data_IF_444248041895
#
_entry.id   IF_444248041895
#
_cell.length_a   1.000
_cell.length_b   1.000
_cell.length_c   1.000
_cell.angle_alpha   90.00
_cell.angle_beta   90.00
_cell.angle_gamma   90.00
#
_symmetry.space_group_name_H-M   'P 1'
#
loop_
_entity.id
_entity.type
_entity.pdbx_description
1 polymer ?
#
# COMPACT_ATOMS: atom_id res chain seq x y z
N UNK A 1 39.48 5.88 44.33
CA UNK A 1 39.15 4.98 43.13
C UNK A 1 37.87 5.61 42.89
N UNK A 2 38.29 6.63 41.81
CA UNK A 2 36.69 7.68 41.35
C UNK A 2 36.44 6.42 40.05
N UNK A 3 34.89 5.99 40.13
CA UNK A 3 34.35 5.53 38.96
C UNK A 3 33.68 6.50 38.32
N UNK A 4 33.97 6.63 37.09
CA UNK A 4 33.53 7.37 35.97
C UNK A 4 32.66 6.35 35.58
N UNK A 5 31.22 6.72 35.78
CA UNK A 5 29.70 6.55 34.65
C UNK A 5 29.72 7.00 33.20
N UNK A 6 30.41 6.45 32.50
CA UNK A 6 30.22 6.69 30.70
C UNK A 6 28.41 6.09 31.05
N UNK A 7 27.94 7.90 30.45
CA UNK A 7 26.41 7.45 30.13
C UNK A 7 26.65 7.10 28.83
N UNK A 8 26.33 6.09 28.29
CA UNK A 8 26.27 6.15 26.40
C UNK A 8 24.56 6.35 26.21
N UNK A 9 24.72 7.84 25.61
CA UNK A 9 23.64 7.83 24.99
C UNK A 9 23.72 7.42 23.77
N UNK A 10 22.62 6.50 23.60
CA UNK A 10 22.72 6.02 22.59
C UNK A 10 21.22 6.96 21.85
N UNK A 11 21.74 7.83 20.50
CA UNK A 11 21.41 8.54 20.33
C UNK A 11 20.59 6.98 19.11
N UNK A 12 19.32 6.82 19.13
CA UNK A 12 18.03 6.14 18.45
C UNK A 12 18.12 7.04 17.23
N UNK A 13 18.88 6.61 16.35
CA UNK A 13 18.43 7.19 14.57
C UNK A 13 17.21 6.64 14.79
N UNK A 14 15.91 6.81 14.58
CA UNK A 14 14.72 6.37 13.84
C UNK A 14 14.98 6.57 12.43
N UNK A 15 15.18 5.64 12.07
CA UNK A 15 14.78 5.02 10.30
C UNK A 15 13.30 5.01 10.61
N UNK A 16 12.40 6.24 10.44
CA UNK A 16 11.18 5.78 10.12
C UNK A 16 10.93 5.94 8.78
N UNK A 17 10.80 4.20 8.63
CA UNK A 17 10.32 3.89 7.12
C UNK A 17 8.77 3.96 7.35
N UNK A 18 8.25 5.53 6.91
CA UNK A 18 6.15 5.24 6.74
C UNK A 18 5.99 4.41 5.35
N UNK A 19 4.72 3.88 5.95
CA UNK A 19 3.96 2.96 4.57
C UNK A 19 3.64 4.04 4.10
N UNK A 20 3.57 3.64 3.05
CA UNK A 20 3.61 4.29 2.10
C UNK A 20 1.67 4.74 1.91
N UNK A 21 1.49 5.73 2.32
CA UNK A 21 0.13 6.49 2.90
C UNK A 21 -0.79 6.68 1.37
N UNK A 22 0.14 6.33 0.35
CA UNK A 22 -0.57 6.92 -0.97
C UNK A 22 -1.27 5.77 -1.54
N UNK A 23 -1.02 5.14 -1.46
CA UNK A 23 -1.77 2.81 -1.66
C UNK A 23 -2.04 2.27 -0.60
N UNK A 24 -2.81 2.55 -0.12
CA UNK A 24 -3.08 1.54 1.34
C UNK A 24 -4.29 0.44 0.97
N UNK A 25 -3.96 -0.74 0.13
CA UNK A 25 -4.79 -1.49 -0.42
C UNK A 25 -3.97 -3.04 -0.33
N UNK A 26 -5.31 -3.73 -0.12
CA UNK A 26 -4.03 -5.50 0.02
C UNK A 26 -5.07 -5.93 -1.63
N UNK A 27 -4.55 -6.15 -2.02
CA UNK A 27 -4.44 -6.31 -3.33
C UNK A 27 -5.58 -8.45 -3.44
N UNK A 28 -6.77 -8.44 -3.95
CA UNK A 28 -6.78 -10.10 -4.70
C UNK A 28 -6.61 -10.42 -5.83
N UNK A 29 -6.57 -11.35 -5.99
CA UNK A 29 -5.83 -12.21 -7.72
C UNK A 29 -6.15 -11.85 -8.56
N UNK A 30 -7.65 -11.05 -8.75
CA UNK A 30 -7.94 -11.00 -10.26
C UNK A 30 -7.76 -9.80 -11.15
N UNK A 31 -7.32 -9.82 -12.11
CA UNK A 31 -7.17 -8.55 -12.78
C UNK A 31 -8.79 -7.88 -13.39
N UNK A 32 -8.32 -6.89 -14.14
CA UNK A 32 -9.55 -6.35 -14.64
C UNK A 32 -9.85 -7.14 -15.79
N UNK A 33 -11.45 -6.96 -15.87
CA UNK A 33 -11.74 -8.14 -17.51
C UNK A 33 -11.53 -7.25 -18.71
N UNK A 34 -10.59 -7.85 -19.24
CA UNK A 34 -10.59 -7.45 -21.05
C UNK A 34 -11.13 -6.39 -21.41
N UNK A 35 -10.59 -5.26 -21.83
CA UNK A 35 -11.65 -4.13 -22.51
C UNK A 35 -12.58 -3.35 -21.42
N UNK A 36 -12.30 -3.93 -20.31
CA UNK A 36 -12.90 -2.88 -18.91
C UNK A 36 -11.79 -2.21 -18.41
N UNK A 37 -11.87 -0.72 -18.06
CA UNK A 37 -11.16 0.05 -17.30
C UNK A 37 -11.84 0.39 -15.95
N UNK A 38 -11.02 0.47 -14.75
CA UNK A 38 -11.45 1.07 -13.63
C UNK A 38 -10.96 2.66 -13.21
N UNK A 39 -11.54 3.66 -12.78
CA UNK A 39 -10.73 4.58 -12.53
C UNK A 39 -10.86 4.76 -10.63
N UNK A 40 -10.06 5.03 -10.10
CA UNK A 40 -10.10 4.54 -8.50
C UNK A 40 -9.35 5.80 -7.86
N UNK A 41 -10.28 6.74 -7.12
CA UNK A 41 -9.64 7.74 -6.06
C UNK A 41 -9.23 7.00 -4.62
N UNK A 42 -7.79 6.83 -4.25
CA UNK A 42 -7.68 6.65 -2.64
C UNK A 42 -7.26 7.90 -2.41
N UNK A 43 -8.26 7.71 -1.46
CA UNK A 43 -8.36 8.91 -0.21
C UNK A 43 -7.70 8.51 0.93
N UNK A 44 -6.15 9.22 1.61
CA UNK A 44 -6.39 8.85 2.79
C UNK A 44 -5.84 9.91 3.79
N UNK A 45 -6.54 10.46 4.98
CA UNK A 45 -6.37 11.42 5.94
C UNK A 45 -5.29 10.66 7.01
N UNK A 46 -4.27 11.33 7.35
CA UNK A 46 -3.88 10.99 8.55
C UNK A 46 -3.90 11.73 9.58
N UNK A 47 -4.73 11.20 10.66
CA UNK A 47 -4.90 12.25 11.81
C UNK A 47 -3.56 12.95 12.67
N UNK A 48 -3.29 11.73 12.67
CA UNK A 48 -2.04 11.46 13.56
C UNK A 48 -0.43 10.91 13.41
N UNK A 49 0.36 11.55 12.75
CA UNK A 49 1.36 10.91 11.98
C UNK A 49 2.96 11.84 12.22
N UNK A 50 3.51 11.66 11.70
CA UNK A 50 5.30 12.49 11.85
C UNK A 50 4.54 14.09 11.88
N UNK A 51 5.45 14.83 12.95
CA UNK A 51 5.23 16.18 12.69
C UNK A 51 6.58 16.61 12.31
N UNK A 52 7.50 16.19 12.28
CA UNK A 52 8.80 16.72 11.40
C UNK A 52 9.54 16.34 10.10
N UNK A 53 10.39 17.07 9.87
CA UNK A 53 11.01 16.98 8.55
C UNK A 53 11.94 15.76 8.46
N UNK A 54 11.78 14.95 8.17
CA UNK A 54 12.48 13.41 8.47
C UNK A 54 13.67 13.15 7.21
N UNK A 55 14.66 13.30 7.97
CA UNK A 55 15.84 12.80 6.06
C UNK A 55 15.46 13.40 4.80
N UNK A 56 14.95 15.06 5.01
CA UNK A 56 14.30 16.07 4.08
C UNK A 56 13.03 15.24 3.63
N UNK A 57 12.41 14.17 4.00
CA UNK A 57 10.26 13.91 3.83
C UNK A 57 9.98 14.53 4.79
N UNK A 58 8.92 15.39 4.26
CA UNK A 58 8.07 16.15 4.88
C UNK A 58 7.06 15.32 5.80
N UNK A 59 6.34 16.20 6.72
CA UNK A 59 5.57 15.30 7.64
C UNK A 59 4.39 14.92 6.94
N UNK A 60 3.84 13.90 7.80
CA UNK A 60 2.20 13.10 7.30
C UNK A 60 1.23 13.81 8.26
N UNK A 61 1.72 14.30 9.82
CA UNK A 61 0.30 14.71 10.38
C UNK A 61 -0.76 15.57 10.00
N UNK A 62 -1.71 15.38 9.36
CA UNK A 62 -2.99 16.46 8.81
C UNK A 62 -2.30 16.43 7.48
N UNK A 63 -1.89 15.20 6.91
CA UNK A 63 -1.69 15.56 5.69
C UNK A 63 -3.47 14.44 5.02
N UNK A 64 -3.28 15.14 3.78
CA UNK A 64 -4.06 14.48 3.01
C UNK A 64 -3.23 13.92 1.64
N UNK A 65 -3.56 12.48 1.85
CA UNK A 65 -2.97 11.73 0.50
C UNK A 65 -3.83 10.77 -0.36
N UNK A 66 -4.06 11.43 -1.79
CA UNK A 66 -4.38 10.94 -2.67
C UNK A 66 -3.83 10.38 -4.04
N UNK A 67 -4.14 9.44 -4.05
CA UNK A 67 -3.83 8.43 -5.47
C UNK A 67 -5.10 8.51 -6.50
N UNK A 68 -4.79 9.19 -7.88
CA UNK A 68 -5.76 8.65 -8.81
C UNK A 68 -4.87 7.37 -9.42
N UNK A 69 -5.96 6.19 -9.28
CA UNK A 69 -5.19 5.32 -10.36
C UNK A 69 -6.02 4.79 -11.22
N UNK A 70 -5.20 4.42 -12.52
CA UNK A 70 -6.27 4.07 -13.84
C UNK A 70 -6.05 3.04 -14.37
N UNK A 71 -6.51 1.60 -14.27
CA UNK A 71 -6.16 0.10 -14.30
C UNK A 71 -7.15 -0.17 -15.58
N UNK A 72 -6.83 -0.78 -16.88
CA UNK A 72 -7.20 -1.53 -17.87
C UNK A 72 -6.87 -2.92 -18.10
N UNK A 73 -7.75 -3.64 -18.18
CA UNK A 73 -7.98 -5.14 -18.59
C UNK A 73 -7.46 -5.02 -19.99
N UNK A 74 -5.91 -5.56 -20.32
CA UNK A 74 -5.93 -6.05 -21.47
C UNK A 74 -6.29 -7.37 -22.32
N UNK A 75 -5.67 -8.14 -21.72
CA UNK A 75 -6.51 -9.36 -21.89
C UNK A 75 -7.28 -10.20 -20.53
N UNK A 76 -7.93 -11.28 -20.93
CA UNK A 76 -8.40 -11.87 -19.26
C UNK A 76 -7.27 -12.31 -18.30
N UNK A 77 -6.34 -12.20 -18.61
CA UNK A 77 -5.15 -12.42 -17.42
C UNK A 77 -4.02 -11.34 -17.25
N UNK A 78 -4.53 -10.62 -17.68
CA UNK A 78 -3.33 -9.62 -17.90
C UNK A 78 -3.96 -7.72 -17.82
N UNK A 79 -3.56 -7.11 -16.92
CA UNK A 79 -3.72 -5.71 -16.87
C UNK A 79 -2.73 -4.49 -17.01
N UNK A 80 -2.92 -3.02 -17.08
CA UNK A 80 -1.94 -2.52 -16.59
C UNK A 80 -2.57 -1.25 -16.00
N UNK A 81 -2.13 -0.91 -14.84
CA UNK A 81 -2.18 0.13 -14.16
C UNK A 81 -1.24 1.29 -14.13
N UNK A 82 -2.10 2.97 -14.02
CA UNK A 82 -0.99 3.37 -14.10
C UNK A 82 -1.63 4.36 -12.31
N UNK A 83 -0.80 5.10 -11.60
CA UNK A 83 -1.00 6.20 -10.36
C UNK A 83 -0.40 7.48 -10.52
N UNK A 84 -1.02 7.88 -9.94
CA UNK A 84 -1.00 9.78 -10.15
C UNK A 84 -0.97 9.88 -8.40
N UNK A 85 0.00 10.20 -7.75
CA UNK A 85 0.15 10.59 -6.35
C UNK A 85 0.12 12.15 -6.14
N UNK A 86 -0.40 12.42 -5.31
CA UNK A 86 -0.72 13.46 -4.98
C UNK A 86 -0.60 13.73 -3.95
N UNK A 87 -0.47 14.94 -2.87
CA UNK A 87 -0.52 15.12 -0.90
C UNK A 87 -0.91 16.96 -1.31
N UNK A 88 -2.07 16.67 -0.11
CA UNK A 88 -1.80 18.50 0.46
C UNK A 88 -1.62 18.14 2.00
N UNK A 89 -0.97 19.20 2.39
CA UNK A 89 -0.90 19.98 4.00
C UNK A 89 -0.91 21.34 3.56
N UNK A 90 -1.39 21.84 4.77
CA UNK A 90 -1.97 23.16 4.65
C UNK A 90 -0.52 23.77 4.82
N UNK A 91 0.67 23.42 4.87
CA UNK A 91 1.78 24.80 5.17
C UNK A 91 2.38 24.16 3.84
N UNK A 92 2.43 23.34 2.92
CA UNK A 92 3.23 23.57 2.08
C UNK A 92 2.20 23.30 0.53
N UNK A 93 0.53 23.22 0.74
CA UNK A 93 -0.33 23.20 -0.37
C UNK A 93 -0.66 21.95 -1.13
N UNK A 94 -0.83 21.73 -2.19
CA UNK A 94 -1.34 20.88 -3.16
C UNK A 94 0.12 20.81 -3.81
N UNK A 95 0.48 19.10 -4.11
CA UNK A 95 1.33 18.58 -4.77
C UNK A 95 1.19 17.87 -5.50
N UNK A 96 1.78 17.41 -6.70
CA UNK A 96 1.94 16.57 -7.61
C UNK A 96 3.11 15.57 -7.24
N UNK A 97 3.31 14.15 -6.07
CA UNK A 97 4.59 14.13 -5.69
C UNK A 97 5.33 13.03 -6.72
N UNK A 98 4.28 12.11 -7.37
CA UNK A 98 4.96 11.07 -7.77
C UNK A 98 4.25 10.20 -9.08
N UNK A 99 4.54 9.38 -9.65
CA UNK A 99 3.73 8.20 -10.56
C UNK A 99 4.08 7.05 -11.05
N UNK A 100 3.35 6.28 -10.83
CA UNK A 100 3.79 4.68 -11.02
C UNK A 100 3.13 3.71 -12.32
N UNK A 101 3.87 2.72 -12.65
CA UNK A 101 3.36 2.01 -13.81
C UNK A 101 3.01 0.34 -13.10
N UNK A 102 2.33 -0.20 -12.79
CA UNK A 102 1.48 -1.12 -12.49
C UNK A 102 1.19 -2.31 -13.59
N UNK A 103 2.05 -3.05 -14.39
CA UNK A 103 1.87 -4.31 -14.81
C UNK A 103 1.12 -5.69 -14.03
N UNK A 104 0.24 -6.51 -14.28
CA UNK A 104 -0.35 -7.56 -13.01
C UNK A 104 -0.84 -8.40 -13.98
N UNK A 105 -0.16 -9.87 -13.89
CA UNK A 105 -1.02 -10.59 -14.54
C UNK A 105 -1.41 -12.07 -13.61
N UNK A 106 -2.41 -12.31 -14.14
CA UNK A 106 -3.05 -13.50 -13.08
C UNK A 106 -2.90 -15.02 -13.37
N UNK A 107 -3.06 -15.58 -12.69
CA UNK A 107 -2.88 -17.31 -13.24
C UNK A 107 -4.67 -17.55 -14.26
N UNK A 108 -4.31 -18.08 -15.51
CA UNK A 108 -5.51 -18.35 -15.95
C UNK A 108 -6.74 -19.18 -15.22
N UNK A 109 -7.99 -19.20 -15.32
CA UNK A 109 -8.73 -19.34 -14.63
C UNK A 109 -8.94 -20.96 -14.75
N UNK A 110 -8.93 -21.52 -16.20
CA UNK A 110 -8.79 -23.14 -16.83
C UNK A 110 -7.99 -23.75 -16.11
N UNK A 111 -6.71 -23.50 -15.05
CA UNK A 111 -6.11 -24.13 -14.01
C UNK A 111 -6.75 -24.67 -13.23
N UNK A 112 -8.18 -23.99 -12.84
CA UNK A 112 -9.11 -24.45 -11.67
C UNK A 112 -7.95 -24.67 -10.58
N UNK A 113 -7.31 -23.80 -9.72
CA UNK A 113 -6.56 -23.89 -8.87
C UNK A 113 -7.11 -23.20 -7.65
N UNK A 114 -6.77 -24.11 -6.42
CA UNK A 114 -7.62 -23.81 -5.26
C UNK A 114 -6.89 -22.77 -4.45
N UNK A 115 -6.41 -21.79 -5.18
CA UNK A 115 -6.08 -20.56 -4.58
C UNK A 115 -6.20 -19.40 -5.60
N UNK A 116 -6.70 -18.91 -5.60
CA UNK A 116 -6.51 -17.16 -6.67
C UNK A 116 -4.78 -16.97 -6.17
N UNK A 117 -4.09 -16.42 -7.57
CA UNK A 117 -2.90 -16.20 -7.89
C UNK A 117 -2.43 -15.39 -9.12
N UNK A 118 -1.97 -14.65 -8.81
CA UNK A 118 -1.49 -12.93 -9.70
C UNK A 118 0.23 -12.56 -8.86
N UNK A 119 0.49 -12.02 -9.98
CA UNK A 119 1.94 -11.28 -10.13
C UNK A 119 2.07 -9.96 -10.50
N UNK A 120 1.86 -8.78 -9.74
CA UNK A 120 2.12 -7.48 -10.01
C UNK A 120 3.73 -7.32 -9.71
N UNK A 121 3.85 -6.24 -10.77
CA UNK A 121 5.38 -5.50 -10.30
C UNK A 121 4.90 -3.73 -10.43
N UNK A 122 5.21 -3.02 -9.94
CA UNK A 122 4.82 -1.92 -10.00
C UNK A 122 6.40 -0.90 -9.92
N UNK A 123 6.43 0.17 -10.38
CA UNK A 123 7.66 0.78 -10.91
C UNK A 123 7.41 2.41 -11.08
N UNK A 124 8.10 3.42 -10.40
CA UNK A 124 8.03 4.43 -10.15
C UNK A 124 9.06 5.45 -9.82
N UNK A 125 8.59 6.97 -9.90
CA UNK A 125 8.83 7.41 -9.50
C UNK A 125 7.99 8.73 -7.55
N UNK A 126 9.21 8.55 -7.05
CA UNK A 126 8.21 9.64 -5.95
C UNK A 126 9.33 10.89 -5.39
N UNK A 127 8.44 11.91 -5.54
CA UNK A 127 9.96 13.56 -4.98
C UNK A 127 10.19 13.10 -3.68
N UNK A 128 11.62 13.61 -3.37
CA UNK A 128 12.42 13.20 -2.38
C UNK A 128 12.19 13.96 -1.36
N UNK A 129 11.07 15.10 -1.10
CA UNK A 129 10.18 15.61 -0.24
C UNK A 129 9.08 14.74 0.09
N UNK A 130 9.06 13.62 -0.55
CA UNK A 130 8.06 12.67 0.11
C UNK A 130 8.20 11.48 0.38
N UNK A 131 9.33 10.98 -0.14
CA UNK A 131 9.72 9.30 -0.24
C UNK A 131 10.94 9.61 0.30
N UNK A 132 11.78 8.44 0.73
CA UNK A 132 13.44 8.73 1.03
C UNK A 132 13.68 7.52 -0.53
N UNK A 133 12.59 7.48 -0.88
CA UNK A 133 12.89 5.97 -2.33
C UNK A 133 12.18 6.81 -2.98
N UNK A 134 13.14 7.29 -4.20
CA UNK A 134 13.04 8.40 -5.13
C UNK A 134 12.66 7.86 -6.53
N UNK A 135 13.23 6.58 -6.58
CA UNK A 135 12.74 5.56 -8.11
C UNK A 135 12.94 3.78 -6.98
N UNK A 136 11.21 3.43 -7.51
CA UNK A 136 11.34 2.24 -6.35
C UNK A 136 10.68 1.10 -7.86
N UNK A 137 10.93 -0.17 -7.40
CA UNK A 137 10.27 -1.42 -8.11
C UNK A 137 9.56 -2.08 -7.09
N UNK A 138 8.48 -2.15 -7.07
CA UNK A 138 7.57 -3.04 -6.03
C UNK A 138 7.67 -4.52 -6.78
N UNK A 139 7.54 -5.93 -6.06
CA UNK A 139 7.45 -7.01 -6.82
C UNK A 139 6.70 -7.96 -5.85
N UNK A 140 4.74 -7.78 -6.08
CA UNK A 140 4.12 -8.09 -5.24
C UNK A 140 2.94 -9.58 -5.96
N UNK A 141 3.45 -10.69 -5.17
CA UNK A 141 2.73 -12.11 -5.15
C UNK A 141 1.78 -12.01 -4.50
N UNK A 142 0.18 -12.60 -5.22
CA UNK A 142 -0.88 -12.16 -4.50
C UNK A 142 -1.64 -13.71 -4.79
N UNK A 143 -2.25 -13.80 -3.49
CA UNK A 143 -2.72 -15.21 -2.91
C UNK A 143 -4.29 -15.08 -2.26
N UNK A 144 -4.74 -15.37 -2.90
CA UNK A 144 -6.52 -15.27 -2.22
C UNK A 144 -7.02 -16.22 -2.40
N UNK A 145 -8.27 -16.60 -1.30
CA UNK A 145 -9.47 -16.97 -1.33
C UNK A 145 -10.65 -16.72 -0.59
N UNK A 146 -11.52 -17.14 -1.42
CA UNK A 146 -13.26 -17.20 -1.44
C UNK A 146 -13.57 -18.80 -0.60
N UNK A 147 -14.01 -18.15 0.42
CA UNK A 147 -14.86 -19.53 0.88
C UNK A 147 -16.01 -19.18 1.95
N UNK A 148 -17.14 -19.39 0.46
CA UNK A 148 -18.78 -18.73 0.95
C UNK A 148 -18.48 -17.58 1.27
N UNK A 149 -18.61 -16.82 2.79
CA UNK A 149 -18.92 -15.48 3.22
C UNK A 149 -17.56 -14.93 3.56
N UNK A 150 -16.40 -15.92 3.63
CA UNK A 150 -15.19 -15.54 4.20
C UNK A 150 -13.86 -15.13 3.26
N UNK A 151 -13.48 -14.08 3.27
CA UNK A 151 -12.35 -14.09 2.11
C UNK A 151 -10.98 -14.09 2.96
N UNK A 152 -9.98 -14.09 2.67
CA UNK A 152 -8.59 -13.72 2.59
C UNK A 152 -7.64 -13.65 1.71
N UNK A 153 -6.95 -12.72 1.48
CA UNK A 153 -5.94 -12.32 0.83
C UNK A 153 -4.68 -12.45 1.57
N UNK A 154 -3.24 -12.58 0.57
CA UNK A 154 -1.84 -11.94 1.24
C UNK A 154 -1.46 -12.05 0.09
N UNK A 155 -0.38 -10.71 0.00
CA UNK A 155 0.08 -10.12 -0.63
C UNK A 155 1.85 -9.64 0.12
N UNK A 156 2.76 -11.04 -0.28
CA UNK A 156 4.26 -10.90 0.41
C UNK A 156 4.99 -9.99 -0.55
N UNK A 157 5.21 -8.48 -0.06
CA UNK A 157 5.82 -7.80 -1.14
C UNK A 157 7.20 -7.50 -0.96
N UNK A 158 7.89 -7.29 -1.62
CA UNK A 158 9.08 -7.22 -2.22
C UNK A 158 9.66 -5.69 -2.66
N UNK A 159 10.18 -4.62 -1.73
CA UNK A 159 10.83 -3.09 -2.37
C UNK A 159 11.97 -3.17 -2.78
N UNK A 160 12.48 -2.70 -4.10
CA UNK A 160 13.81 -2.58 -4.46
C UNK A 160 14.03 -1.08 -4.61
N UNK A 161 14.43 -0.79 -3.75
CA UNK A 161 15.22 0.85 -4.19
C UNK A 161 15.88 1.14 -5.50
N UNK A 162 15.80 1.62 -6.58
CA UNK A 162 16.35 1.85 -7.47
C UNK A 162 17.28 3.12 -7.13
N UNK A 163 16.73 4.11 -6.77
CA UNK A 163 17.38 5.69 -6.29
C UNK A 163 16.78 5.93 -4.97
N UNK A 164 17.59 6.57 -4.09
CA UNK A 164 17.10 7.18 -3.01
C UNK A 164 17.92 7.85 -2.06
N UNK A 165 17.59 8.10 -0.69
CA UNK A 165 18.52 8.92 -0.20
C UNK A 165 19.48 8.40 0.60
N UNK A 166 19.25 6.89 0.70
CA UNK A 166 20.27 6.12 1.41
C UNK A 166 20.63 4.67 0.21
N UNK A 167 21.49 3.86 0.39
CA UNK A 167 21.75 2.67 -0.39
C UNK A 167 21.19 1.68 0.28
N UNK A 168 20.28 0.81 -0.67
CA UNK A 168 19.52 -0.22 -0.01
C UNK A 168 20.20 -1.49 -0.14
N UNK A 169 20.56 -2.24 0.83
CA UNK A 169 21.38 -3.46 1.06
C UNK A 169 20.54 -4.63 0.94
N UNK A 170 19.45 -4.86 0.74
CA UNK A 170 18.39 -6.07 -0.28
C UNK A 170 17.24 -5.41 -0.04
N UNK A 171 16.56 -6.44 -1.02
CA UNK A 171 15.07 -5.91 -0.93
C UNK A 171 13.93 -5.77 0.52
N UNK A 172 13.40 -4.82 0.41
CA UNK A 172 12.50 -4.79 1.81
C UNK A 172 11.14 -5.76 1.45
N UNK A 173 11.48 -6.44 2.99
CA UNK A 173 9.65 -7.42 2.84
C UNK A 173 8.63 -6.37 3.84
N UNK A 174 7.66 -6.06 2.64
CA UNK A 174 6.70 -5.51 2.81
C UNK A 174 5.30 -6.60 2.63
N UNK A 175 4.87 -7.22 3.92
CA UNK A 175 3.83 -8.50 3.56
C UNK A 175 2.24 -7.81 4.28
N UNK A 176 1.40 -7.63 3.13
CA UNK A 176 0.10 -7.15 3.79
C UNK A 176 -0.86 -8.53 3.23
N UNK A 177 -1.78 -8.18 3.86
CA UNK A 177 -2.73 -9.60 4.85
C UNK A 177 -3.95 -8.62 4.80
N UNK A 178 -5.49 -9.62 4.10
CA UNK A 178 -6.55 -9.07 4.17
C UNK A 178 -7.13 -10.38 5.03
N UNK A 179 -8.21 -10.04 5.67
CA UNK A 179 -9.32 -11.03 6.19
C UNK A 179 -10.92 -9.94 6.35
N UNK A 180 -11.65 -10.96 5.26
CA UNK A 180 -13.13 -10.21 5.77
C UNK A 180 -14.20 -11.13 5.52
N UNK A 181 -15.40 -10.81 6.48
CA UNK A 181 -16.43 -12.03 5.97
C UNK A 181 -17.70 -10.64 5.76
N UNK A 182 -18.22 -11.21 4.45
CA UNK A 182 -19.52 -10.93 4.19
C UNK A 182 -20.87 -11.52 5.08
N UNK A 183 -20.86 -10.18 5.76
CA UNK A 183 -22.05 -9.81 6.99
C UNK A 183 -23.66 -9.82 6.25
N UNK A 184 -23.49 -9.09 5.36
CA UNK A 184 -24.55 -8.73 4.34
C UNK A 184 -24.16 -8.99 3.03
N UNK A 185 -25.47 -9.20 1.99
CA UNK A 185 -24.88 -9.30 0.55
C UNK A 185 -23.85 -8.56 -0.10
N UNK A 186 -23.75 -7.69 0.25
CA UNK A 186 -23.62 -6.26 -0.47
C UNK A 186 -22.32 -5.61 0.19
N UNK A 187 -21.82 -6.01 1.75
CA UNK A 187 -21.49 -5.57 2.72
C UNK A 187 -20.49 -6.58 3.60
N UNK A 188 -19.13 -6.42 3.20
CA UNK A 188 -17.92 -7.17 4.08
C UNK A 188 -17.82 -6.12 4.97
N UNK A 189 -17.56 -6.91 6.38
CA UNK A 189 -16.45 -6.14 7.29
C UNK A 189 -15.28 -6.63 7.76
N UNK A 190 -13.67 -6.49 7.71
CA UNK A 190 -12.73 -7.32 7.56
C UNK A 190 -11.76 -6.40 8.33
N UNK A 191 -10.22 -7.01 8.18
CA UNK A 191 -9.19 -6.55 8.47
C UNK A 191 -7.82 -6.38 7.45
N UNK A 192 -7.15 -5.36 7.62
CA UNK A 192 -6.14 -4.94 6.82
C UNK A 192 -4.92 -4.78 7.53
N UNK A 193 -4.14 -6.10 7.53
CA UNK A 193 -2.47 -5.28 8.17
C UNK A 193 -1.32 -5.23 7.38
N UNK A 194 -1.03 -4.23 7.56
CA UNK A 194 0.49 -4.00 6.36
C UNK A 194 1.57 -4.19 7.59
N UNK A 195 2.43 -4.43 6.66
CA UNK A 195 4.35 -4.68 7.47
C UNK A 195 4.88 -4.09 6.63
N UNK A 196 5.94 -3.50 7.08
CA UNK A 196 7.39 -3.22 6.42
C UNK A 196 8.23 -4.20 7.65
N UNK A 197 9.33 -4.76 7.31
CA UNK A 197 10.14 -5.53 7.92
C UNK A 197 11.50 -4.45 7.84
N UNK A 198 11.84 -3.74 6.77
CA UNK A 198 12.98 -3.71 5.93
C UNK A 198 13.61 -4.68 5.43
N UNK A 199 15.22 -4.47 5.25
CA UNK A 199 15.55 -5.54 4.12
C UNK A 199 15.72 -6.93 4.56
N UNK A 200 15.72 -7.66 3.66
CA UNK A 200 15.74 -9.54 3.71
C UNK A 200 16.84 -9.76 4.32
N UNK A 201 17.73 -9.01 3.80
CA UNK A 201 18.91 -9.63 4.47
C UNK A 201 19.59 -9.55 5.76
N UNK A 202 18.58 -8.32 6.65
CA UNK A 202 18.92 -7.72 8.04
C UNK A 202 17.31 -6.75 8.38
N UNK A 203 16.84 -7.57 8.97
CA UNK A 203 15.53 -6.86 9.45
C UNK A 203 15.53 -5.77 10.24
N UNK A 204 14.86 -4.63 9.98
CA UNK A 204 14.85 -3.53 11.17
C UNK A 204 14.39 -3.88 12.19
N UNK A 205 14.62 -3.19 13.21
CA UNK A 205 14.86 -3.33 15.05
C UNK A 205 13.05 -2.87 15.31
N UNK A 206 12.48 -4.15 16.12
CA UNK A 206 10.89 -3.92 16.11
C UNK A 206 10.51 -2.60 16.02
N UNK A 207 11.17 -1.97 16.99
CA UNK A 207 10.61 0.05 17.18
C UNK A 207 10.61 0.43 15.67
N UNK A 208 11.66 0.51 14.55
CA UNK A 208 11.73 0.83 13.52
C UNK A 208 11.01 -0.16 12.30
N UNK A 209 10.75 -1.04 12.45
CA UNK A 209 9.27 -1.97 11.49
C UNK A 209 8.00 -0.86 11.67
N UNK A 210 7.46 -0.97 10.29
CA UNK A 210 6.48 -0.58 10.03
C UNK A 210 5.46 -1.46 10.25
N UNK A 211 4.30 -1.33 10.81
CA UNK A 211 3.28 -1.70 11.09
C UNK A 211 1.91 -0.86 11.62
N UNK A 212 0.51 -1.26 10.69
CA UNK A 212 -0.79 -1.10 10.55
C UNK A 212 -1.63 -2.02 10.69
N UNK A 213 -2.73 -1.50 11.51
CA UNK A 213 -4.06 -2.36 11.38
C UNK A 213 -5.04 -1.60 11.13
N UNK A 214 -5.78 -1.78 10.05
CA UNK A 214 -6.82 -1.17 9.56
C UNK A 214 -8.35 -2.05 9.73
N UNK A 215 -9.41 -1.27 10.12
CA UNK A 215 -10.63 -1.88 10.15
C UNK A 215 -11.73 -1.75 9.10
N UNK A 216 -11.68 -2.26 8.06
CA UNK A 216 -12.49 -1.92 6.69
C UNK A 216 -13.68 -2.77 6.25
N UNK A 217 -14.15 -1.49 5.62
CA UNK A 217 -15.63 -1.78 5.44
C UNK A 217 -15.27 -1.88 3.53
N UNK A 218 -15.99 -3.21 3.06
CA UNK A 218 -15.97 -3.15 1.37
C UNK A 218 -17.53 -3.43 1.12
N UNK A 219 -17.53 -2.93 -0.27
CA UNK A 219 -18.65 -3.07 -1.12
C UNK A 219 -18.83 -4.41 -1.70
N UNK A 220 -19.40 -5.13 -1.51
CA UNK A 220 -18.93 -6.18 -2.50
C UNK A 220 -20.62 -6.24 -3.56
N UNK A 221 -20.20 -7.28 -4.79
CA UNK A 221 -21.47 -7.51 -5.79
C UNK A 221 -21.19 -6.39 -6.30
N UNK A 222 -20.73 -5.84 -6.87
CA UNK A 222 -21.00 -4.30 -7.32
C UNK A 222 -19.82 -4.66 -8.99
N UNK A 223 -21.30 -4.78 -9.70
CA UNK A 223 -19.84 -4.75 -11.16
C UNK A 223 -19.32 -3.29 -11.98
N UNK A 224 -19.92 -2.29 -11.20
CA UNK A 224 -19.44 -1.17 -11.47
C UNK A 224 -18.40 -0.11 -10.82
N UNK A 225 -19.18 -0.30 -9.32
CA UNK A 225 -18.30 -0.04 -8.23
C UNK A 225 -17.92 -0.54 -7.52
N UNK A 226 -16.18 -0.13 -6.64
CA UNK A 226 -15.26 -0.80 -6.00
C UNK A 226 -15.28 0.34 -4.89
N UNK A 227 -15.31 -0.32 -3.33
CA UNK A 227 -15.57 0.74 -2.01
C UNK A 227 -14.64 -0.26 -1.26
N UNK A 228 -13.64 0.33 -0.20
CA UNK A 228 -12.99 -0.13 0.47
C UNK A 228 -12.80 0.94 1.40
N UNK A 229 -13.12 1.30 2.55
CA UNK A 229 -12.83 2.15 3.32
C UNK A 229 -12.78 1.86 4.94
N UNK A 230 -11.18 2.38 5.91
CA UNK A 230 -12.02 2.38 7.28
C UNK A 230 -10.88 2.77 7.52
N UNK A 231 -10.82 3.08 9.55
CA UNK A 231 -9.98 3.76 9.97
C UNK A 231 -8.35 3.11 10.03
N UNK A 232 -7.23 3.05 10.37
CA UNK A 232 -6.11 2.29 10.77
C UNK A 232 -5.08 3.31 12.18
N UNK A 233 -5.09 2.11 12.87
CA UNK A 233 -3.85 2.63 13.17
C UNK A 233 -2.44 2.03 13.50
N UNK A 234 -1.64 2.38 13.85
CA UNK A 234 -0.26 2.33 13.43
C UNK A 234 -0.08 1.34 15.20
N UNK A 235 0.92 -0.02 14.90
CA UNK A 235 1.13 -0.28 15.92
C UNK A 235 2.69 -0.52 16.11
N UNK A 236 3.90 0.40 15.71
CA UNK A 236 4.74 0.70 15.79
C UNK A 236 4.86 2.42 15.83
N UNK A 237 6.46 2.78 16.81
CA UNK A 237 6.87 4.25 16.62
C UNK A 237 7.14 4.61 15.05
N UNK A 238 7.58 3.57 14.14
CA UNK A 238 7.65 3.95 12.58
C UNK A 238 6.56 3.88 12.11
N UNK A 239 5.49 4.40 12.45
CA UNK A 239 3.82 4.00 12.01
C UNK A 239 2.97 5.07 12.13
N UNK A 240 2.34 5.94 11.05
CA UNK A 240 1.34 6.99 11.15
C UNK A 240 0.45 6.53 12.64
N UNK A 241 -0.16 7.31 13.63
CA UNK A 241 -0.67 6.31 14.37
C UNK A 241 -2.15 6.26 14.11
N UNK A 242 -2.52 7.02 13.62
CA UNK A 242 -4.40 7.13 13.16
C UNK A 242 -4.20 7.44 11.53
N UNK A 243 -4.44 7.20 10.76
CA UNK A 243 -4.80 7.45 9.34
C UNK A 243 -6.50 6.63 8.82
N UNK A 244 -7.25 7.84 8.19
CA UNK A 244 -8.46 6.78 7.82
C UNK A 244 -8.33 7.01 6.08
N UNK A 245 -8.95 5.76 5.34
CA UNK A 245 -8.98 5.60 4.42
C UNK A 245 -9.91 5.41 3.43
N UNK A 246 -10.31 5.68 2.42
CA UNK A 246 -11.07 5.79 1.30
C UNK A 246 -10.58 5.48 0.07
N UNK A 247 -11.37 3.82 -0.53
CA UNK A 247 -10.86 3.99 -2.04
C UNK A 247 -11.95 3.52 -2.70
N UNK A 248 -12.48 4.23 -4.18
CA UNK A 248 -13.78 4.56 -4.35
C UNK A 248 -13.03 4.47 -6.15
N UNK A 249 -14.09 3.46 -6.19
CA UNK A 249 -13.24 2.62 -7.94
C UNK A 249 -14.52 2.83 -9.14
N UNK A 250 -14.22 3.05 -10.21
CA UNK A 250 -15.28 3.26 -10.54
C UNK A 250 -14.98 2.56 -12.23
N UNK A 251 -15.57 1.45 -12.35
CA UNK A 251 -15.31 0.29 -13.58
C UNK A 251 -16.07 1.11 -14.86
N UNK A 252 -15.58 0.95 -16.23
CA UNK A 252 -16.29 1.16 -17.44
C UNK A 252 -15.94 0.26 -18.37
N UNK A 253 -16.58 -0.40 -18.91
CA UNK A 253 -16.84 -1.52 -19.75
C UNK A 253 -16.74 -0.62 -21.28
N UNK A 254 -15.83 -0.70 -22.23
CA UNK A 254 -15.41 -0.88 -23.28
C UNK A 254 -16.72 -1.73 -24.68
N UNK A 255 -17.23 -1.13 -25.40
CA UNK A 255 -17.96 -2.08 -26.38
C UNK A 255 -17.11 -2.18 -27.42
N UNK A 256 -16.98 -3.79 -27.78
CA UNK A 256 -15.81 -3.69 -29.15
C UNK A 256 -16.71 -3.05 -30.13
N UNK A 257 -16.28 -2.51 -30.94
CA UNK A 257 -17.19 -2.12 -32.24
C UNK A 257 -17.12 -2.84 -33.12
#
# INVERSE_FOLDING_TARGET
MKYYILFFCYCCINVLRAQENYEIQVYGSQTQQKNSTIFELHSNYTFNGETEVVKGVRPTNHALHETIEITHGITESFELGFYLFTNYLSEYGFRIIGTHLRPRIMTPSKWNLPVGLSLSAEIGYQSPSYSEETWSLEIRPIIDKQWKKFYASLNPTLGIQLKGVEEQSAPAFAPNIKMSYAFFKNIAFGAEYYGDFGPLNSFDAAPEQGHALYVVMDLLNNVKWEVNSGPGFGLTPATDGLVFKVLIGRRVYWKKK
#
